data_IF_910829647121
#
_entry.id   IF_910829647121
#
_cell.length_a   1.000
_cell.length_b   1.000
_cell.length_c   1.000
_cell.angle_alpha   90.00
_cell.angle_beta   90.00
_cell.angle_gamma   90.00
#
_symmetry.space_group_name_H-M   'P 1'
#
loop_
_entity.id
_entity.type
_entity.pdbx_description
1 polymer ?
#
# COMPACT_ATOMS: atom_id res chain seq x y z
N UNK A 1 1.49 -15.54 20.13
CA UNK A 1 1.72 -16.14 19.00
C UNK A 1 1.80 -15.87 17.92
N UNK A 2 2.71 -16.30 17.39
CA UNK A 2 2.89 -16.65 15.81
C UNK A 2 2.03 -16.31 15.44
N UNK A 3 1.76 -15.65 13.89
CA UNK A 3 1.08 -15.99 12.68
C UNK A 3 1.15 -17.11 11.99
N UNK A 4 0.39 -17.97 11.31
CA UNK A 4 0.40 -19.41 10.74
C UNK A 4 1.39 -18.54 9.25
N UNK A 5 2.37 -19.77 8.96
CA UNK A 5 3.08 -18.77 8.05
C UNK A 5 2.32 -19.20 6.45
N UNK A 6 0.68 -19.80 6.86
CA UNK A 6 -0.07 -19.49 5.11
C UNK A 6 -0.49 -18.13 5.60
N UNK A 7 -1.21 -18.05 6.45
CA UNK A 7 -1.23 -16.94 6.69
C UNK A 7 -0.95 -15.18 6.40
N UNK A 8 0.79 -15.70 6.66
CA UNK A 8 1.70 -14.92 6.46
C UNK A 8 1.69 -14.61 5.04
N UNK A 9 2.34 -15.40 4.08
CA UNK A 9 2.41 -15.56 2.77
C UNK A 9 0.75 -15.18 1.49
N UNK A 10 -0.37 -15.09 2.69
CA UNK A 10 -1.63 -14.56 2.16
C UNK A 10 -1.56 -12.91 2.01
N UNK A 11 -0.71 -12.73 3.72
CA UNK A 11 -1.08 -11.28 3.81
C UNK A 11 0.69 -10.15 2.92
N UNK A 12 1.52 -11.23 2.73
CA UNK A 12 2.39 -10.69 1.72
C UNK A 12 1.46 -10.52 0.86
N UNK A 13 1.18 -11.99 -0.42
CA UNK A 13 0.73 -11.28 -0.95
C UNK A 13 0.06 -10.11 -1.65
N UNK A 14 -1.21 -9.90 -0.73
CA UNK A 14 -2.25 -8.89 -0.63
C UNK A 14 -1.31 -7.68 -0.52
N UNK A 15 -0.22 -7.27 0.40
CA UNK A 15 0.39 -6.40 0.53
C UNK A 15 0.75 -5.92 -0.76
N UNK A 16 1.27 -7.14 -1.51
CA UNK A 16 2.01 -6.90 -2.93
C UNK A 16 0.99 -6.81 -3.56
N UNK A 17 -0.24 -6.73 -4.26
CA UNK A 17 -1.36 -6.33 -4.78
C UNK A 17 -1.78 -5.05 -4.82
N UNK A 18 -1.63 -4.60 -3.37
CA UNK A 18 -1.84 -2.99 -2.73
C UNK A 18 -1.01 -2.70 -3.25
N UNK A 19 0.43 -2.76 -3.32
CA UNK A 19 1.61 -1.92 -3.97
C UNK A 19 1.14 -1.89 -5.23
N UNK A 20 0.78 -3.03 -6.22
CA UNK A 20 0.63 -2.56 -7.48
C UNK A 20 -0.05 -1.77 -7.74
N UNK A 21 -1.78 -2.26 -7.17
CA UNK A 21 -2.95 -1.00 -7.29
C UNK A 21 -2.50 0.07 -6.59
N UNK A 22 -1.64 0.63 -5.55
CA UNK A 22 -1.35 1.78 -5.89
C UNK A 22 -0.56 2.81 -6.37
N UNK A 23 0.14 2.03 -7.41
CA UNK A 23 1.15 2.28 -8.21
C UNK A 23 0.33 3.00 -9.47
N UNK A 24 -0.92 1.97 -10.09
CA UNK A 24 -2.25 2.33 -10.72
C UNK A 24 -2.72 3.77 -10.43
N UNK A 25 -2.98 4.11 -9.44
CA UNK A 25 -3.24 4.90 -8.71
C UNK A 25 -2.91 6.20 -8.94
N UNK A 26 -1.37 6.27 -8.24
CA UNK A 26 -0.57 7.53 -8.44
C UNK A 26 -0.13 7.64 -9.73
N UNK A 27 -0.04 6.80 -10.83
CA UNK A 27 0.04 7.15 -12.20
C UNK A 27 -1.62 7.96 -12.48
N UNK A 28 -2.67 7.74 -12.26
CA UNK A 28 -3.58 8.05 -12.62
C UNK A 28 -3.88 9.80 -12.14
N UNK A 29 -3.84 9.55 -10.74
CA UNK A 29 -3.74 10.90 -10.49
C UNK A 29 -2.43 12.21 -10.97
N UNK A 30 -1.43 11.38 -11.24
CA UNK A 30 -0.50 11.89 -11.70
C UNK A 30 -0.65 12.55 -13.49
N UNK A 31 -1.55 11.71 -14.08
CA UNK A 31 -2.27 11.83 -15.54
C UNK A 31 -3.36 13.26 -15.06
N UNK A 32 -4.40 13.30 -13.80
CA UNK A 32 -5.11 13.89 -14.10
C UNK A 32 -4.66 15.27 -13.61
N UNK A 33 -3.31 15.45 -13.02
CA UNK A 33 -2.51 16.70 -12.16
C UNK A 33 -1.95 17.29 -14.29
N UNK A 34 -1.56 16.30 -14.78
CA UNK A 34 -1.24 16.94 -15.97
C UNK A 34 -2.14 17.63 -16.79
N UNK A 35 -3.26 16.87 -16.82
CA UNK A 35 -4.60 17.33 -17.75
C UNK A 35 -5.21 18.88 -16.63
N UNK A 36 -4.29 19.24 -15.93
CA UNK A 36 -5.03 20.27 -15.14
C UNK A 36 -6.23 20.25 -14.13
N UNK A 37 -6.88 19.23 -14.25
CA UNK A 37 -7.52 19.22 -12.89
C UNK A 37 -6.88 18.96 -11.26
N UNK A 38 -7.90 19.59 -10.19
CA UNK A 38 -7.52 19.93 -8.62
C UNK A 38 -6.99 18.77 -8.36
N UNK A 39 -6.02 18.21 -8.02
CA UNK A 39 -5.64 16.81 -7.68
C UNK A 39 -5.28 17.19 -5.81
N UNK A 40 -5.65 18.05 -5.25
CA UNK A 40 -4.64 18.10 -4.23
C UNK A 40 -5.70 16.82 -3.02
N UNK A 41 -7.12 16.32 -3.40
CA UNK A 41 -7.73 15.96 -2.49
C UNK A 41 -7.08 14.26 -2.79
N UNK A 42 -6.92 13.85 -3.58
CA UNK A 42 -6.50 13.18 -4.38
C UNK A 42 -5.37 12.67 -3.85
N UNK A 43 -4.42 13.43 -4.14
CA UNK A 43 -3.05 13.62 -3.98
C UNK A 43 -2.99 13.44 -1.98
N UNK A 44 -3.26 14.24 -1.54
CA UNK A 44 -3.91 13.75 0.44
C UNK A 44 -4.55 11.90 0.47
N UNK A 45 -5.13 11.83 -0.22
CA UNK A 45 -5.90 10.17 0.28
C UNK A 45 -4.51 8.99 -0.13
N UNK A 46 -3.96 9.79 -1.74
CA UNK A 46 -2.69 8.53 -1.86
C UNK A 46 -1.42 8.69 -0.55
N UNK A 47 -1.21 9.74 -0.37
CA UNK A 47 -0.23 9.75 1.44
C UNK A 47 -0.60 9.15 1.87
N UNK A 48 -2.35 9.09 2.34
CA UNK A 48 -2.76 8.42 3.53
C UNK A 48 -2.52 6.55 3.37
N UNK A 49 -3.09 6.33 2.29
CA UNK A 49 -3.23 5.11 1.67
C UNK A 49 -1.52 4.80 1.64
N UNK A 50 -0.29 5.42 0.99
CA UNK A 50 0.72 5.34 1.36
C UNK A 50 1.43 4.98 2.65
N UNK A 51 1.08 5.96 3.51
CA UNK A 51 1.26 5.43 4.92
C UNK A 51 0.79 4.22 5.76
N UNK A 52 -0.51 4.01 5.31
CA UNK A 52 -1.65 2.67 5.63
C UNK A 52 -0.33 1.22 5.43
N UNK A 53 -0.65 1.76 3.89
CA UNK A 53 0.69 0.22 3.34
C UNK A 53 2.20 0.22 4.01
N UNK A 54 2.85 1.40 4.39
CA UNK A 54 3.69 0.90 4.85
C UNK A 54 3.49 0.50 6.40
N UNK A 55 2.87 0.72 7.44
CA UNK A 55 1.92 0.64 8.67
C UNK A 55 1.79 -1.43 8.49
N UNK A 56 1.69 -1.79 7.49
CA UNK A 56 1.23 -3.02 7.37
C UNK A 56 2.30 -4.04 6.96
N UNK A 57 3.67 -3.67 6.10
CA UNK A 57 4.54 -3.90 5.96
C UNK A 57 5.43 -3.91 7.03
N UNK A 58 5.64 -2.75 7.81
CA UNK A 58 6.02 -3.23 8.89
C UNK A 58 5.75 -4.12 10.04
N UNK A 59 4.27 -4.33 10.21
CA UNK A 59 3.77 -4.67 10.45
C UNK A 59 3.94 -6.61 10.17
N UNK A 60 4.07 -6.54 9.30
CA UNK A 60 4.34 -8.24 8.27
C UNK A 60 6.10 -8.48 8.61
N UNK A 61 6.77 -7.19 8.54
CA UNK A 61 8.49 -7.80 8.88
C UNK A 61 8.83 -8.13 9.92
N UNK A 62 7.77 -7.17 11.22
CA UNK A 62 7.98 -7.56 12.55
C UNK A 62 7.24 -8.81 13.22
N UNK A 63 6.26 -9.42 12.26
CA UNK A 63 6.19 -10.80 12.30
C UNK A 63 6.73 -12.03 12.25
N UNK A 64 7.61 -11.48 10.89
CA UNK A 64 8.08 -12.75 9.95
C UNK A 64 9.64 -12.39 10.61
N UNK A 65 10.38 -11.58 11.37
CA UNK A 65 11.85 -11.52 12.66
C UNK A 65 11.37 -12.24 13.50
N UNK A 66 9.40 -12.33 14.06
CA UNK A 66 9.38 -12.79 15.61
C UNK A 66 9.36 -15.10 15.19
N UNK A 67 9.16 -15.09 13.54
CA UNK A 67 9.26 -16.70 13.14
C UNK A 67 10.65 -17.02 13.80
#
# INVERSE_FOLDING_TARGET
MPLPKEVLTSVAEDIAKAEASFADLKDVVTDMKLSGMDTTKQEAEVDDLSRKLRSLRMFYELRKAKD
#
